data_IF_725854292141
#
_entry.id   IF_725854292141
#
_cell.length_a   1.000
_cell.length_b   1.000
_cell.length_c   1.000
_cell.angle_alpha   90.00
_cell.angle_beta   90.00
_cell.angle_gamma   90.00
#
_symmetry.space_group_name_H-M   'P 1'
#
loop_
_entity.id
_entity.type
_entity.pdbx_description
1 polymer ?
#
# COMPACT_ATOMS: atom_id res chain seq x y z
N UNK A 1 -6.70 17.79 16.62
CA UNK A 1 -5.76 16.82 15.70
C UNK A 1 -4.54 18.20 15.38
N UNK A 2 -3.73 17.13 16.39
CA UNK A 2 -2.28 18.44 16.10
C UNK A 2 -1.81 18.27 15.45
N UNK A 3 -1.15 19.07 14.48
CA UNK A 3 0.08 19.62 13.54
C UNK A 3 1.15 19.54 14.43
N UNK A 4 2.31 19.39 14.30
CA UNK A 4 3.48 19.27 14.54
C UNK A 4 3.94 20.57 14.45
N UNK A 5 4.47 21.31 15.51
CA UNK A 5 4.68 22.72 15.53
C UNK A 5 6.41 22.65 14.79
N UNK A 6 5.96 23.16 13.58
CA UNK A 6 6.91 23.72 12.78
C UNK A 6 6.75 22.47 11.24
N UNK A 7 6.60 21.70 11.35
CA UNK A 7 6.30 21.53 10.14
C UNK A 7 4.36 21.59 9.51
N UNK A 8 4.10 21.88 8.42
CA UNK A 8 2.33 21.99 7.72
C UNK A 8 2.52 20.66 7.01
N UNK A 9 2.46 19.61 7.74
CA UNK A 9 2.10 17.94 7.63
C UNK A 9 0.54 17.82 8.50
N UNK A 10 -0.21 17.11 7.50
CA UNK A 10 -0.93 16.47 8.24
C UNK A 10 -0.69 15.13 8.67
N UNK A 11 -0.92 14.56 10.04
CA UNK A 11 -0.59 13.19 10.68
C UNK A 11 -1.93 12.57 10.87
N UNK A 12 -1.85 11.28 11.13
CA UNK A 12 -3.26 10.67 11.15
C UNK A 12 -2.21 9.62 11.69
N UNK A 13 -3.49 8.60 12.82
CA UNK A 13 -2.50 7.41 13.17
C UNK A 13 -3.05 6.25 12.35
N UNK A 14 -1.80 5.39 11.84
CA UNK A 14 -2.20 4.39 10.70
C UNK A 14 -2.00 3.00 12.11
N UNK A 15 -2.97 2.70 12.20
CA UNK A 15 -3.07 1.08 13.10
C UNK A 15 -2.94 0.46 12.59
N UNK A 16 -2.91 -0.44 11.51
CA UNK A 16 -2.51 -1.46 10.44
C UNK A 16 -3.29 -1.11 9.26
N UNK A 17 -3.14 -2.38 8.49
CA UNK A 17 -3.44 -2.39 6.91
C UNK A 17 -4.02 -3.93 6.83
N UNK A 18 -5.27 -4.38 5.80
CA UNK A 18 -5.59 -5.07 5.43
C UNK A 18 -5.84 -5.68 3.70
N UNK A 19 -6.01 -6.65 3.35
CA UNK A 19 -5.81 -6.94 1.81
C UNK A 19 -6.77 -8.07 1.45
N UNK A 20 -8.08 -7.34 1.33
CA UNK A 20 -9.18 -8.50 0.80
C UNK A 20 -9.95 -8.76 2.22
N UNK A 21 -10.27 -7.70 3.07
CA UNK A 21 -10.15 -7.96 4.25
C UNK A 21 -9.68 -8.48 5.03
N UNK A 22 -8.51 -9.02 5.24
CA UNK A 22 -7.77 -9.58 6.37
C UNK A 22 -6.33 -8.61 6.93
N UNK A 23 -6.35 -8.86 7.25
CA UNK A 23 -5.53 -7.63 8.51
C UNK A 23 -3.66 -8.67 8.23
N UNK A 24 -2.50 -7.78 7.83
CA UNK A 24 -1.15 -8.11 7.82
C UNK A 24 -0.93 -8.18 9.02
N UNK A 25 -0.37 -9.14 9.45
CA UNK A 25 0.37 -9.27 10.59
C UNK A 25 1.76 -8.30 10.58
N UNK A 26 1.46 -7.00 10.89
CA UNK A 26 2.66 -5.93 11.05
C UNK A 26 2.47 -5.50 12.30
N UNK A 27 3.55 -5.59 13.21
CA UNK A 27 3.92 -4.73 14.28
C UNK A 27 3.98 -3.36 14.58
N UNK A 28 2.17 -2.61 15.70
CA UNK A 28 1.90 -1.01 15.35
C UNK A 28 3.38 -0.32 15.22
N UNK A 29 4.79 -0.61 15.40
CA UNK A 29 5.73 0.06 15.25
C UNK A 29 6.50 0.46 14.16
N UNK A 30 6.06 -0.56 13.28
CA UNK A 30 5.82 -0.20 11.46
C UNK A 30 5.93 1.19 11.02
N UNK A 31 4.37 1.56 11.27
CA UNK A 31 4.11 2.63 11.37
C UNK A 31 4.10 3.60 11.43
N UNK A 32 5.49 3.81 12.89
CA UNK A 32 6.13 4.64 13.19
C UNK A 32 5.24 5.73 14.80
N UNK A 33 6.11 6.32 15.73
CA UNK A 33 5.47 6.89 16.40
C UNK A 33 4.70 8.26 16.32
N UNK A 34 5.39 8.83 15.09
CA UNK A 34 5.17 10.25 14.17
C UNK A 34 3.91 10.41 13.82
N UNK A 35 2.93 9.21 13.22
CA UNK A 35 1.91 8.88 12.36
C UNK A 35 2.65 9.12 11.06
N UNK A 36 1.14 8.78 9.86
CA UNK A 36 1.67 9.10 8.88
C UNK A 36 1.19 10.52 8.20
N UNK A 37 1.91 10.72 7.38
CA UNK A 37 1.36 11.76 6.40
C UNK A 37 0.38 11.81 5.55
N UNK A 38 -0.66 12.33 5.40
CA UNK A 38 -1.98 13.04 4.67
C UNK A 38 -1.43 13.97 3.51
N UNK A 39 -1.06 13.03 2.41
CA UNK A 39 -0.27 13.91 1.09
C UNK A 39 -1.22 14.18 0.05
N UNK A 40 -1.77 15.22 -0.32
CA UNK A 40 -1.92 15.52 -1.88
C UNK A 40 -1.30 15.56 -2.81
N UNK A 41 -0.18 16.01 -2.31
CA UNK A 41 0.78 16.40 -3.43
C UNK A 41 1.73 15.17 -4.09
N UNK A 42 1.16 13.91 -4.06
CA UNK A 42 2.00 12.50 -4.23
C UNK A 42 1.14 11.76 -5.14
N UNK A 43 1.16 11.30 -5.83
CA UNK A 43 0.61 10.39 -6.95
C UNK A 43 0.55 8.81 -6.33
N UNK A 44 1.61 8.41 -5.51
CA UNK A 44 1.66 7.12 -4.62
C UNK A 44 1.68 7.17 -3.00
N UNK A 45 1.60 6.15 -2.39
CA UNK A 45 1.81 6.43 -1.21
C UNK A 45 3.21 5.69 -0.71
N UNK A 46 3.55 6.30 -0.26
CA UNK A 46 5.13 5.13 0.31
C UNK A 46 4.96 4.88 1.78
N UNK A 47 5.54 3.27 2.03
CA UNK A 47 5.63 2.81 3.12
C UNK A 47 7.37 2.64 3.57
N UNK A 48 6.78 2.28 4.79
CA UNK A 48 7.91 1.74 5.55
C UNK A 48 8.37 0.00 4.78
N UNK A 49 9.57 -0.19 4.39
CA UNK A 49 9.96 -1.28 3.69
C UNK A 49 9.59 -2.38 4.11
N UNK A 50 9.27 -3.16 5.30
CA UNK A 50 8.21 -3.97 6.14
C UNK A 50 6.99 -4.24 5.86
N UNK A 51 6.60 -2.93 5.90
CA UNK A 51 4.99 -2.53 5.91
C UNK A 51 4.61 -2.51 4.18
N UNK A 52 5.52 -2.33 3.26
CA UNK A 52 5.73 -2.47 1.72
C UNK A 52 5.66 -4.34 1.49
N UNK A 53 6.54 -4.65 1.88
CA UNK A 53 6.75 -6.24 1.45
C UNK A 53 5.43 -7.27 1.87
N UNK A 54 5.07 -6.74 3.16
CA UNK A 54 3.54 -7.39 3.56
C UNK A 54 2.59 -7.54 2.86
N UNK A 55 2.88 -5.51 2.42
CA UNK A 55 1.23 -5.48 1.33
C UNK A 55 1.57 -6.29 0.00
N UNK A 56 2.52 -5.95 -0.40
CA UNK A 56 2.80 -6.20 -1.81
C UNK A 56 2.57 -7.91 -1.69
N UNK A 57 3.46 -8.59 -0.92
CA UNK A 57 3.09 -10.07 -0.82
C UNK A 57 1.70 -10.72 -0.75
N UNK A 58 0.80 -9.88 0.13
CA UNK A 58 -0.69 -10.33 0.32
C UNK A 58 -1.58 -10.37 -1.10
N UNK A 59 -1.15 -8.83 -1.80
CA UNK A 59 -1.83 -8.41 -3.10
C UNK A 59 -1.38 -9.20 -3.93
N UNK A 60 -0.45 -10.01 -4.49
CA UNK A 60 0.03 -10.78 -5.12
C UNK A 60 -0.46 -11.80 -5.24
N UNK A 61 -0.54 -12.38 -3.91
CA UNK A 61 -1.20 -13.71 -3.48
C UNK A 61 -2.75 -13.69 -4.33
N UNK A 62 -3.21 -12.64 -3.47
CA UNK A 62 -4.61 -12.50 -3.90
C UNK A 62 -5.09 -11.95 -5.72
N UNK A 63 -4.33 -11.37 -5.94
CA UNK A 63 -4.26 -11.32 -7.52
C UNK A 63 -3.92 -12.81 -8.52
N UNK A 64 -3.10 -13.40 -8.07
CA UNK A 64 -2.62 -14.89 -8.07
C UNK A 64 -3.50 -15.85 -8.17
N UNK A 65 -4.52 -15.65 -7.42
CA UNK A 65 -5.32 -16.47 -7.07
C UNK A 65 -6.62 -16.47 -8.10
N UNK A 66 -6.54 -15.37 -8.83
CA UNK A 66 -7.45 -14.58 -10.38
C UNK A 66 -6.49 -15.30 -11.58
N UNK A 67 -5.52 -15.34 -10.96
CA UNK A 67 -4.69 -15.76 -12.93
C UNK A 67 -4.33 -14.61 -13.37
N UNK A 68 -4.21 -13.44 -12.75
CA UNK A 68 -4.05 -12.42 -13.00
C UNK A 68 -2.52 -12.22 -13.80
N UNK A 69 -1.98 -11.27 -15.17
CA UNK A 69 -0.74 -11.85 -15.32
C UNK A 69 0.23 -10.77 -15.27
N UNK A 70 1.30 -10.96 -14.51
CA UNK A 70 2.39 -9.92 -13.75
C UNK A 70 2.87 -9.29 -15.90
N UNK A 71 3.24 -8.10 -15.74
CA UNK A 71 3.63 -6.99 -16.70
C UNK A 71 4.73 -6.46 -15.93
N UNK A 72 5.92 -6.27 -16.79
CA UNK A 72 7.13 -5.38 -16.67
C UNK A 72 7.14 -4.55 -15.72
N UNK A 73 8.18 -4.45 -14.58
CA UNK A 73 8.18 -3.10 -14.28
C UNK A 73 7.73 -1.67 -15.13
N UNK A 74 7.33 -0.79 -14.01
CA UNK A 74 7.36 0.55 -14.64
C UNK A 74 7.38 1.36 -14.09
N UNK A 75 8.69 2.29 -14.27
CA UNK A 75 9.30 3.54 -13.32
C UNK A 75 9.48 2.46 -12.17
N UNK A 76 8.96 3.62 -11.46
CA UNK A 76 9.10 3.11 -10.11
C UNK A 76 8.44 2.01 -9.00
N UNK A 77 7.64 1.73 -10.09
CA UNK A 77 6.88 0.57 -9.65
C UNK A 77 7.14 -1.31 -10.04
N UNK A 78 6.77 -2.02 -9.07
CA UNK A 78 7.45 -3.57 -9.24
C UNK A 78 6.07 -4.43 -9.10
N UNK A 79 5.12 -3.54 -9.52
CA UNK A 79 3.91 -5.02 -9.26
C UNK A 79 3.06 -3.94 -10.37
N UNK A 80 3.09 -4.83 -11.30
CA UNK A 80 2.39 -4.76 -12.85
C UNK A 80 1.58 -5.47 -12.98
N UNK A 81 0.51 -5.45 -13.76
CA UNK A 81 -0.05 -6.69 -14.11
C UNK A 81 -0.99 -5.82 -15.79
N UNK A 82 -0.96 -6.86 -16.82
CA UNK A 82 -1.60 -6.60 -17.76
C UNK A 82 -2.96 -7.38 -17.58
N UNK A 83 -4.06 -6.30 -17.93
CA UNK A 83 -5.11 -6.90 -17.77
C UNK A 83 -5.83 -6.16 -18.57
N UNK A 84 -5.46 -6.30 -20.38
CA UNK A 84 -6.25 -5.54 -21.30
C UNK A 84 -7.17 -6.81 -21.94
N UNK A 85 -6.70 -8.18 -21.59
CA UNK A 85 -7.92 -9.19 -21.74
C UNK A 85 -8.94 -8.93 -20.80
N UNK A 86 -9.18 -8.57 -19.68
CA UNK A 86 -10.14 -8.84 -18.78
C UNK A 86 -11.33 -7.41 -18.57
N UNK A 87 -12.19 -7.89 -19.17
CA UNK A 87 -13.76 -7.25 -19.32
C UNK A 87 -14.35 -6.19 -17.70
N UNK A 88 -13.57 -7.23 -16.54
CA UNK A 88 -14.04 -7.04 -15.32
C UNK A 88 -13.13 -7.71 -14.66
N UNK A 89 -12.18 -6.77 -13.44
CA UNK A 89 -11.34 -7.16 -12.70
C UNK A 89 -11.49 -6.90 -11.16
N UNK A 90 -11.66 -7.80 -10.24
CA UNK A 90 -11.43 -7.80 -8.95
C UNK A 90 -9.85 -7.44 -8.13
N UNK A 91 -10.10 -6.61 -7.59
CA UNK A 91 -8.91 -5.83 -7.03
C UNK A 91 -9.30 -6.56 -5.44
N UNK A 92 -8.33 -6.93 -4.38
CA UNK A 92 -8.98 -6.78 -2.93
C UNK A 92 -9.20 -5.76 -1.96
#
# INVERSE_FOLDING_TARGET
>A
MPLLPHSKLYLVPLTGMSVGGRLLPLPPSVFGCQGTVLDSGTVITRLPAMAYSALRSAFLAFMAQRKYPLAPAASLLNTCYDLSRYTAVHIP
#
